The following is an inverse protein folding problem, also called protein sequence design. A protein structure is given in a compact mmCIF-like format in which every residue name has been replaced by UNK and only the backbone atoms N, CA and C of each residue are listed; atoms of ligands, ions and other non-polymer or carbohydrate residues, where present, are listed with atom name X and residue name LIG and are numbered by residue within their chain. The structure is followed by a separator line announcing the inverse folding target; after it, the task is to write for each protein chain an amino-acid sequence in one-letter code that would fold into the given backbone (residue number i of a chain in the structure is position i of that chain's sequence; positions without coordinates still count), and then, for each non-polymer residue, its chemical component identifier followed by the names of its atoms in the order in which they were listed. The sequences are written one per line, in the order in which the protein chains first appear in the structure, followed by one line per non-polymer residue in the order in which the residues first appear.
data_IF_940716657148
#
_entry.id   IF_940716657148
#
_cell.length_a   1.000
_cell.length_b   1.000
_cell.length_c   1.000
_cell.angle_alpha   90.00
_cell.angle_beta   90.00
_cell.angle_gamma   90.00
#
_symmetry.space_group_name_H-M   'P 1'
#
loop_
_entity.id
_entity.type
_entity.pdbx_description
1 polymer ?
#
# COMPACT_ATOMS: atom_id res chain seq x y z
N UNK A 1 -2.79 -4.14 2.01
CA UNK A 1 -4.00 -4.89 2.47
C UNK A 1 -5.38 -4.23 3.01
N UNK A 2 -6.45 -4.47 2.69
CA UNK A 2 -7.68 -3.64 3.38
C UNK A 2 -8.12 -5.10 4.57
N UNK A 3 -7.34 -5.57 5.10
CA UNK A 3 -7.66 -6.29 6.11
C UNK A 3 -7.02 -6.25 7.47
N UNK A 4 -7.79 -6.50 8.65
CA UNK A 4 -6.92 -6.26 10.58
C UNK A 4 -5.85 -6.93 10.32
N UNK A 5 -4.42 -6.53 10.86
CA UNK A 5 -3.54 -6.52 10.78
C UNK A 5 -2.18 -6.09 10.00
N UNK A 6 -2.91 -5.37 8.64
CA UNK A 6 -1.73 -5.10 7.70
C UNK A 6 -1.22 -4.05 7.81
N UNK A 7 -1.36 -3.65 8.85
CA UNK A 7 -0.48 -2.25 9.28
C UNK A 7 -0.28 -2.66 10.85
N UNK A 8 0.79 -2.70 11.49
CA UNK A 8 1.15 -3.22 12.93
C UNK A 8 2.61 -2.50 13.24
N UNK A 9 2.53 -2.41 14.41
CA UNK A 9 4.04 -1.88 15.20
C UNK A 9 4.41 -2.98 16.37
N UNK A 10 5.60 -2.86 16.73
CA UNK A 10 6.17 -3.72 17.80
C UNK A 10 7.33 -3.38 17.63
N UNK A 11 8.11 -4.21 18.97
CA UNK A 11 9.41 -4.07 19.57
C UNK A 11 10.38 -4.47 18.65
N UNK A 12 10.14 -5.76 17.73
CA UNK A 12 10.73 -6.52 16.82
C UNK A 12 10.57 -6.58 15.60
N UNK A 13 11.47 -6.80 14.87
CA UNK A 13 11.24 -7.57 13.32
C UNK A 13 9.85 -8.51 13.39
N UNK A 14 8.81 -8.53 12.61
CA UNK A 14 7.96 -9.13 12.80
C UNK A 14 6.67 -9.22 13.80
N UNK A 15 7.31 -8.46 15.07
CA UNK A 15 6.16 -7.86 16.15
C UNK A 15 5.05 -6.68 15.70
N UNK A 16 4.24 -7.03 16.30
CA UNK A 16 2.86 -6.18 16.39
C UNK A 16 2.18 -6.01 17.47
N UNK A 17 2.80 -6.32 18.55
CA UNK A 17 2.20 -5.96 20.00
C UNK A 17 2.02 -4.20 20.28
N UNK A 18 3.10 -3.58 19.81
CA UNK A 18 2.55 -2.19 20.53
C UNK A 18 0.62 -1.73 19.67
N UNK A 19 0.84 -1.81 18.74
CA UNK A 19 -0.62 -1.75 17.97
C UNK A 19 -0.60 -2.58 16.50
N UNK A 20 -1.65 -2.88 16.22
CA UNK A 20 -2.22 -3.52 14.99
C UNK A 20 -3.46 -2.80 14.57
N UNK A 21 -3.66 -2.72 13.74
CA UNK A 21 -4.80 -2.51 13.28
C UNK A 21 -5.88 -3.52 12.86
N UNK A 22 -7.00 -3.13 13.55
CA UNK A 22 -8.02 -3.79 13.59
C UNK A 22 -8.97 -3.67 12.55
N UNK A 23 -10.66 -4.25 12.38
CA UNK A 23 -11.42 -3.95 11.72
C UNK A 23 -12.47 -2.96 11.49
N UNK A 24 -12.14 -1.99 13.02
CA UNK A 24 -12.76 -0.59 12.47
C UNK A 24 -11.21 0.32 12.00
N UNK A 25 -10.03 -0.01 12.18
CA UNK A 25 -9.40 0.79 11.25
C UNK A 25 -9.18 1.06 9.88
N UNK A 26 -9.43 -0.08 9.68
CA UNK A 26 -10.14 -0.71 7.90
C UNK A 26 -10.71 0.20 7.51
N UNK A 27 -11.64 -0.07 8.27
CA UNK A 27 -12.68 1.80 7.82
C UNK A 27 -12.69 3.01 7.91
N UNK A 28 -11.97 3.10 9.24
CA UNK A 28 -11.63 4.55 9.29
C UNK A 28 -10.72 5.50 8.80
N UNK A 29 -9.63 4.37 8.51
CA UNK A 29 -8.57 4.70 7.18
C UNK A 29 -8.54 3.99 5.78
N UNK A 30 -9.62 3.94 5.58
CA UNK A 30 -9.81 3.36 3.84
C UNK A 30 -9.04 4.01 3.10
N UNK A 31 -9.25 5.38 3.18
CA UNK A 31 -7.75 5.66 2.40
C UNK A 31 -6.90 5.70 2.28
N UNK A 32 -6.02 5.17 3.02
CA UNK A 32 -4.48 4.23 3.13
C UNK A 32 -4.67 2.93 2.45
N UNK A 33 -5.47 2.19 2.92
CA UNK A 33 -5.98 0.83 2.29
C UNK A 33 -6.05 0.96 0.92
N UNK A 34 -6.88 1.90 0.21
CA UNK A 34 -6.97 1.76 -1.35
C UNK A 34 -5.36 2.62 -2.20
N UNK A 35 -4.75 3.20 -1.49
CA UNK A 35 -3.28 3.20 -1.70
C UNK A 35 -2.80 2.10 -2.68
N UNK A 36 -2.20 2.86 -3.68
CA UNK A 36 -1.52 1.43 -5.06
C UNK A 36 -0.16 1.91 -4.82
N UNK A 37 0.85 0.75 -4.44
CA UNK A 37 2.17 0.78 -4.85
C UNK A 37 2.62 0.52 -6.01
N UNK A 38 3.05 1.46 -7.39
CA UNK A 38 2.66 0.98 -8.36
C UNK A 38 4.77 0.40 -8.56
N UNK A 39 4.84 -1.19 -9.14
CA UNK A 39 6.39 -1.48 -9.34
C UNK A 39 6.53 -1.63 -10.95
N UNK A 40 7.05 -0.23 -11.78
CA UNK A 40 7.05 -0.54 -13.13
C UNK A 40 8.46 -1.58 -13.47
N UNK A 41 7.77 -2.52 -14.71
CA UNK A 41 9.25 -3.44 -14.77
C UNK A 41 10.59 -2.64 -15.83
N UNK A 42 10.48 -1.49 -15.79
CA UNK A 42 11.55 -0.59 -15.71
C UNK A 42 11.96 -0.20 -14.89
N UNK A 43 11.94 -0.42 -14.27
CA UNK A 43 12.54 0.01 -12.29
C UNK A 43 11.94 1.16 -11.63
N UNK A 44 10.86 1.86 -12.40
CA UNK A 44 9.85 2.91 -11.89
C UNK A 44 9.17 2.45 -10.70
N UNK A 45 9.06 3.31 -9.88
CA UNK A 45 8.20 3.20 -8.31
C UNK A 45 7.30 4.20 -8.52
N UNK A 46 5.97 4.79 -8.24
CA UNK A 46 4.84 5.48 -7.87
C UNK A 46 3.85 5.12 -6.72
N UNK A 47 3.87 5.92 -5.78
CA UNK A 47 2.67 6.13 -5.06
C UNK A 47 1.19 6.74 -5.71
N UNK A 48 0.39 6.14 -5.58
CA UNK A 48 -0.79 6.47 -6.20
C UNK A 48 -2.23 6.31 -5.25
N UNK A 49 -2.36 7.34 -4.89
CA UNK A 49 -3.43 7.86 -3.53
C UNK A 49 -4.46 7.82 -3.87
N UNK A 50 -4.90 8.66 -4.97
CA UNK A 50 -5.90 8.43 -5.40
C UNK A 50 -6.83 9.88 -5.27
N UNK A 51 -7.61 10.66 -4.62
CA UNK A 51 -8.03 11.92 -3.87
C UNK A 51 -7.95 12.41 -2.50
N UNK A 52 -7.75 10.86 -2.09
CA UNK A 52 -7.01 11.07 -0.28
C UNK A 52 -6.32 9.93 0.04
N UNK A 53 -5.48 10.31 1.07
CA UNK A 53 -4.68 9.51 1.83
C UNK A 53 -4.38 9.47 3.02
N UNK A 54 -4.17 8.86 4.06
CA UNK A 54 -3.82 9.20 5.20
C UNK A 54 -3.08 10.00 5.89
N UNK A 55 -3.68 11.06 6.75
CA UNK A 55 -2.18 12.29 6.97
C UNK A 55 -2.24 12.20 8.75
N UNK A 56 -1.37 12.84 8.91
CA UNK A 56 -1.06 12.96 10.12
C UNK A 56 -0.45 14.79 10.32
N UNK A 57 -0.70 15.25 11.64
CA UNK A 57 -0.73 16.54 12.35
C UNK A 57 0.88 16.99 11.83
N UNK A 58 1.31 16.59 11.57
CA UNK A 58 3.32 16.80 11.18
C UNK A 58 3.25 16.91 9.96
N UNK A 59 1.80 16.68 8.62
CA UNK A 59 1.94 17.07 7.42
C UNK A 59 0.97 18.64 7.36
N UNK A 60 0.75 18.97 8.90
CA UNK A 60 -0.28 20.06 8.55
C UNK A 60 -1.78 19.87 8.51
N UNK A 61 -1.81 18.80 8.94
CA UNK A 61 -3.67 18.17 9.01
C UNK A 61 -4.12 18.23 10.20
N UNK A 62 -5.24 18.63 10.89
CA UNK A 62 -5.58 18.65 11.84
C UNK A 62 -5.89 17.48 12.65
N UNK A 63 -5.06 17.30 13.40
CA UNK A 63 -5.17 15.56 13.82
C UNK A 63 -4.57 14.60 12.76
N UNK A 64 -5.59 13.62 13.05
CA UNK A 64 -5.09 12.31 11.95
C UNK A 64 -6.46 11.79 11.03
N UNK A 65 -6.45 11.71 9.77
CA UNK A 65 -7.47 11.45 8.89
C UNK A 65 -7.23 11.54 7.65
N UNK A 66 -8.21 10.92 6.66
CA UNK A 66 -8.07 10.64 5.44
C UNK A 66 -8.28 12.47 4.62
N UNK A 67 -7.64 12.69 3.62
CA UNK A 67 -7.49 14.34 3.39
C UNK A 67 -6.43 14.10 2.16
N UNK A 68 -6.15 15.07 0.98
CA UNK A 68 -5.79 15.20 0.03
C UNK A 68 -4.43 15.20 0.11
N UNK A 69 -3.44 14.02 -1.07
CA UNK A 69 -2.04 14.04 -0.73
C UNK A 69 -1.57 15.11 -0.29
N UNK A 70 -0.05 15.42 0.31
CA UNK A 70 0.50 16.79 0.89
C UNK A 70 2.00 16.62 0.07
N UNK A 71 2.76 17.07 -0.25
CA UNK A 71 4.04 17.08 -0.93
C UNK A 71 4.72 17.38 0.01
N UNK A 72 5.92 16.90 -0.23
CA UNK A 72 6.98 16.03 -1.02
C UNK A 72 6.52 14.24 -1.09
N UNK A 73 4.82 13.91 -0.14
CA UNK A 73 4.51 12.65 -0.20
C UNK A 73 3.53 12.32 -0.85
N UNK A 74 2.71 13.05 -1.61
CA UNK A 74 1.88 13.30 -2.82
C UNK A 74 2.10 12.49 -4.12
N UNK A 75 3.13 11.60 -4.31
CA UNK A 75 3.60 10.41 -5.31
C UNK A 75 3.47 11.60 -6.20
N UNK A 76 4.04 12.89 -6.39
CA UNK A 76 4.31 13.91 -7.61
C UNK A 76 5.64 13.71 -8.05
N UNK A 77 6.72 13.32 -7.24
CA UNK A 77 8.00 13.70 -7.35
C UNK A 77 8.24 12.02 -8.26
N UNK A 78 9.17 11.89 -9.07
CA UNK A 78 9.30 10.61 -10.20
C UNK A 78 10.06 9.77 -8.45
N UNK A 79 9.95 8.04 -9.03
CA UNK A 79 10.66 7.25 -7.70
C UNK A 79 10.87 6.24 -8.89
N UNK A 80 12.36 5.60 -8.37
CA UNK A 80 12.42 4.31 -8.54
C UNK A 80 12.29 2.94 -7.68
N UNK A 81 12.25 1.72 -7.88
CA UNK A 81 12.96 1.29 -6.83
C UNK A 81 13.64 -0.27 -6.96
N UNK A 82 14.13 -0.73 -5.75
CA UNK A 82 15.58 -2.17 -6.42
C UNK A 82 14.86 -2.79 -5.27
N UNK A 83 14.93 -4.46 -5.73
CA UNK A 83 15.08 -5.49 -5.15
C UNK A 83 15.93 -6.42 -5.11
N UNK A 84 16.51 -6.15 -4.04
CA UNK A 84 18.19 -7.12 -3.32
C UNK A 84 17.21 -8.47 -2.84
N UNK A 85 17.20 -9.63 -4.08
CA UNK A 85 16.77 -10.72 -3.50
C UNK A 85 17.65 -11.87 -2.57
N UNK A 86 19.23 -11.15 -2.69
CA UNK A 86 20.00 -12.07 -1.62
C UNK A 86 20.46 -11.22 -0.11
N UNK A 87 19.43 -10.41 -0.55
CA UNK A 87 19.79 -9.47 1.05
C UNK A 87 17.99 -9.30 2.04
N UNK A 88 17.36 -9.89 0.60
CA UNK A 88 15.77 -10.01 0.92
C UNK A 88 15.52 -7.85 1.30
N UNK A 89 15.77 -7.51 0.52
CA UNK A 89 15.15 -5.74 0.85
C UNK A 89 14.64 -4.57 -0.33
N UNK A 90 13.35 -4.75 -0.44
CA UNK A 90 13.48 -3.76 -1.45
C UNK A 90 13.58 -2.02 -0.91
N UNK A 91 13.73 -1.13 -1.85
CA UNK A 91 14.24 0.47 -1.70
C UNK A 91 13.35 0.68 -2.91
N UNK A 92 12.99 1.94 -1.82
CA UNK A 92 12.64 3.10 -2.86
C UNK A 92 13.03 4.41 -2.61
N UNK A 93 13.29 4.80 -3.98
CA UNK A 93 14.10 6.18 -4.15
C UNK A 93 13.63 7.11 -5.05
N UNK A 94 13.17 8.11 -4.23
CA UNK A 94 12.53 9.11 -5.02
C UNK A 94 11.87 10.24 -3.65
N UNK A 95 11.80 11.56 -3.38
CA UNK A 95 12.05 12.36 -2.64
C UNK A 95 10.31 12.41 -2.21
N UNK A 96 10.11 11.49 -0.76
CA UNK A 96 8.55 11.64 -0.18
C UNK A 96 8.26 10.63 -0.83
N UNK A 97 8.59 9.35 -2.22
CA UNK A 97 8.70 7.79 -1.86
C UNK A 97 8.49 7.07 -0.66
N UNK A 98 7.29 5.77 -0.32
CA UNK A 98 7.29 5.70 0.75
C UNK A 98 6.17 4.16 0.25
N UNK A 99 6.27 3.42 1.29
CA UNK A 99 5.19 2.58 1.31
C UNK A 99 4.74 2.04 3.03
N UNK A 100 3.31 2.57 2.65
CA UNK A 100 2.59 2.27 4.21
C UNK A 100 2.41 3.62 4.46
N UNK A 101 2.82 4.12 5.90
CA UNK A 101 2.82 5.19 6.41
C UNK A 101 3.96 6.23 6.19
N UNK A 102 3.21 7.15 5.69
CA UNK A 102 4.59 8.85 5.11
C UNK A 102 5.53 9.07 6.02
N UNK A 103 5.20 8.86 7.42
CA UNK A 103 6.13 9.01 8.69
C UNK A 103 7.28 8.15 8.69
N UNK A 104 7.20 7.06 8.26
CA UNK A 104 8.01 5.58 8.73
C UNK A 104 9.35 5.98 7.71
N UNK A 105 10.44 5.94 8.27
CA UNK A 105 11.66 5.57 7.23
C UNK A 105 12.31 4.94 8.09
N UNK A 106 13.90 4.64 7.46
CA UNK A 106 15.14 3.78 8.40
C UNK A 106 15.63 4.49 9.75
N UNK A 107 15.36 3.72 10.70
CA UNK A 107 15.76 4.26 12.24
C UNK A 107 14.89 5.46 12.99
N UNK A 108 14.04 6.10 11.89
CA UNK A 108 12.99 6.84 12.89
C UNK A 108 11.75 7.26 11.91
N UNK A 109 10.75 8.25 12.42
CA UNK A 109 9.82 8.48 12.22
C UNK A 109 9.99 10.18 11.79
N UNK A 110 9.56 10.37 10.78
CA UNK A 110 9.49 12.52 10.60
C UNK A 110 8.13 12.42 11.33
N UNK A 111 8.87 14.18 11.59
CA UNK A 111 7.95 14.72 12.71
C UNK A 111 7.84 16.34 11.45
N UNK A 112 8.11 16.49 10.52
CA UNK A 112 8.29 17.38 9.76
C UNK A 112 8.49 17.09 8.27
N UNK A 113 7.54 17.78 7.54
CA UNK A 113 7.76 17.65 5.47
C UNK A 113 9.06 18.23 5.39
N UNK A 114 9.63 19.42 6.34
CA UNK A 114 11.31 19.19 5.73
C UNK A 114 12.43 18.51 6.41
N UNK A 115 11.67 17.42 6.99
CA UNK A 115 12.77 15.81 7.16
C UNK A 115 12.44 14.92 5.94
N UNK A 116 11.57 15.29 4.71
CA UNK A 116 11.61 13.99 4.22
C UNK A 116 12.88 13.89 3.41
N UNK A 117 12.68 12.35 2.91
CA UNK A 117 14.27 11.64 3.16
C UNK A 117 13.79 11.29 1.46
N UNK A 118 14.88 10.79 0.90
CA UNK A 118 14.88 10.40 -0.60
C UNK A 118 15.02 9.32 -0.88
N UNK A 119 15.63 7.80 0.09
CA UNK A 119 15.30 6.80 0.00
C UNK A 119 14.72 6.03 1.34
N UNK A 120 13.93 5.32 1.16
CA UNK A 120 13.66 3.92 1.71
C UNK A 120 14.12 2.64 1.51
N UNK A 121 14.40 1.54 2.82
CA UNK A 121 14.85 0.59 2.55
C UNK A 121 13.59 -0.47 3.24
N UNK A 122 13.01 -1.41 2.74
CA UNK A 122 12.07 -2.23 3.72
C UNK A 122 12.96 -3.81 3.61
N UNK A 123 12.58 -4.51 4.66
CA UNK A 123 13.13 -6.07 4.58
C UNK A 123 11.58 -6.80 4.29
N UNK A 124 11.94 -7.59 3.24
CA UNK A 124 11.06 -8.07 2.76
C UNK A 124 10.92 -9.57 3.47
N UNK A 125 9.76 -9.95 4.49
CA UNK A 125 9.53 -10.35 5.75
C UNK A 125 8.80 -12.09 4.89
N UNK A 126 8.34 -11.58 4.23
CA UNK A 126 7.59 -13.05 3.35
C UNK A 126 6.88 -12.19 1.89
N UNK A 127 7.15 -12.95 0.86
CA UNK A 127 6.66 -12.87 -0.31
C UNK A 127 6.30 -14.09 -1.14
N UNK A 128 5.09 -14.10 -1.76
CA UNK A 128 3.86 -14.88 -2.72
C UNK A 128 4.02 -14.33 -3.91
N UNK A 129 3.17 -15.22 -5.05
CA UNK A 129 2.86 -14.37 -5.99
C UNK A 129 1.95 -13.18 -6.10
N UNK A 130 0.91 -12.94 -5.01
CA UNK A 130 -0.05 -11.97 -4.58
C UNK A 130 0.26 -11.55 -3.36
N UNK A 131 1.06 -11.65 -3.01
CA UNK A 131 1.28 -11.28 -1.49
C UNK A 131 2.75 -10.78 -1.09
N UNK A 132 3.04 -9.49 -0.42
CA UNK A 132 4.13 -9.54 0.53
C UNK A 132 4.22 -8.82 1.41
N UNK A 133 5.39 -8.77 2.40
CA UNK A 133 5.26 -8.45 3.64
C UNK A 133 6.01 -7.57 3.80
N UNK A 134 6.14 -6.03 4.24
CA UNK A 134 7.29 -5.51 4.47
C UNK A 134 7.76 -5.22 6.46
N UNK A 135 8.83 -4.96 6.32
CA UNK A 135 9.34 -4.75 7.72
C UNK A 135 9.77 -3.73 7.66
N UNK A 136 10.03 -2.30 8.27
CA UNK A 136 10.63 -1.43 8.92
C UNK A 136 11.32 -0.86 10.01
N UNK A 137 12.75 -1.16 10.03
CA UNK A 137 13.16 -0.41 12.00
C UNK A 137 12.74 0.91 11.77
N UNK A 138 12.64 1.11 12.87
CA UNK A 138 12.33 2.73 13.24
C UNK A 138 13.31 3.05 14.72
N UNK A 139 13.59 3.72 15.29
CA UNK A 139 14.29 4.49 16.20
C UNK A 139 13.71 3.25 17.90
N UNK A 140 14.74 3.66 18.42
CA UNK A 140 14.72 2.54 19.79
C UNK A 140 14.49 0.99 19.29
N UNK A 141 14.11 0.05 17.91
CA UNK A 141 14.51 -1.28 18.09
C UNK A 141 13.18 -1.19 17.09
N UNK A 142 12.36 -0.43 17.26
CA UNK A 142 10.92 -0.73 17.28
C UNK A 142 10.92 -0.51 15.51
N UNK A 143 9.83 -1.78 14.88
CA UNK A 143 9.35 -2.35 13.59
C UNK A 143 8.06 -1.70 13.10
N UNK A 144 7.94 -1.24 12.48
CA UNK A 144 7.04 -1.27 11.28
C UNK A 144 6.26 -2.60 10.24
N UNK A 145 5.04 -3.03 10.31
CA UNK A 145 4.81 -3.88 9.34
C UNK A 145 3.79 -3.47 8.57
N UNK A 146 4.19 -3.72 7.18
CA UNK A 146 3.12 -3.60 6.11
C UNK A 146 2.66 -4.72 5.68
N UNK A 147 1.59 -5.05 5.36
CA UNK A 147 1.34 -6.33 4.17
C UNK A 147 0.65 -6.04 3.19
N UNK A 148 0.95 -6.17 2.15
CA UNK A 148 0.91 -6.12 0.45
C UNK A 148 0.21 -7.05 0.27
N UNK A 149 -1.28 -6.50 -0.59
CA UNK A 149 -1.84 -7.78 -1.77
C UNK A 149 -1.56 -7.35 -3.23
N UNK A 150 -0.80 -8.01 -3.88
CA UNK A 150 -1.07 -7.93 -5.63
C UNK A 150 -2.63 -7.10 -6.46
N UNK A 151 -2.81 -6.09 -6.56
CA UNK A 151 -4.02 -6.56 -7.30
C UNK A 151 -3.88 -6.81 -8.75
N UNK A 152 -4.50 -7.86 -8.69
CA UNK A 152 -4.77 -8.60 -9.48
C UNK A 152 -5.51 -7.95 -10.44
N UNK A 153 -5.79 -7.70 -12.14
CA UNK A 153 -7.04 -7.60 -13.00
C UNK A 153 -8.05 -7.93 -12.61
N UNK A 154 -8.50 -7.30 -12.77
CA UNK A 154 -10.31 -7.49 -12.21
C UNK A 154 -10.62 -8.62 -13.56
N UNK A 155 -11.43 -9.96 -13.22
CA UNK A 155 -11.55 -10.86 -13.87
C UNK A 155 -12.79 -10.46 -15.70
N UNK A 156 -13.14 -9.19 -15.38
CA UNK A 156 -13.98 -8.20 -16.09
C UNK A 156 -13.19 -7.52 -17.29
N UNK A 157 -11.72 -7.05 -16.66
CA UNK A 157 -10.98 -6.61 -18.01
C UNK A 157 -10.73 -7.51 -18.85
N UNK A 158 -10.84 -6.26 -20.18
CA UNK A 158 -10.41 -7.65 -21.23
C UNK A 158 -11.43 -7.42 -22.09
N UNK A 159 -11.40 -7.66 -23.58
CA UNK A 159 -12.38 -8.02 -24.60
C UNK A 159 -12.98 -8.82 -24.48
N UNK A 160 -14.69 -8.34 -24.49
CA UNK A 160 -15.98 -9.45 -24.25
C UNK A 160 -16.75 -9.47 -25.48
N UNK A 161 -17.35 -10.39 -26.20
CA UNK A 161 -18.00 -10.84 -27.22
C UNK A 161 -19.31 -11.76 -26.55
N UNK A 162 -20.34 -11.85 -26.99
CA UNK A 162 -21.67 -12.52 -26.99
C UNK A 162 -21.10 -13.90 -27.24
N UNK A 163 -21.14 -15.30 -27.04
CA UNK A 163 -20.66 -16.44 -27.13
C UNK A 163 -21.16 -16.75 -28.43
N UNK A 164 -21.12 -17.46 -29.67
CA UNK A 164 -21.41 -17.93 -30.93
C UNK A 164 -22.37 -19.34 -30.40
N UNK A 165 -23.04 -19.72 -29.02
CA UNK A 165 -23.80 -20.79 -28.67
C UNK A 165 -25.11 -20.25 -28.54
N UNK A 166 -26.34 -21.12 -29.04
CA UNK A 166 -27.57 -21.40 -28.63
C UNK A 166 -27.75 -21.09 -26.94
N UNK A 167 -28.26 -20.22 -26.87
CA UNK A 167 -29.10 -20.00 -25.11
C UNK A 167 -27.63 -18.26 -24.75
N UNK A 168 -26.93 -18.27 -25.25
CA UNK A 168 -25.94 -16.92 -25.26
C UNK A 168 -27.53 -15.93 -25.18
N UNK A 169 -28.19 -15.60 -25.46
CA UNK A 169 -29.42 -14.43 -25.37
C UNK A 169 -30.14 -15.38 -24.50
N UNK A 170 -31.23 -14.88 -23.53
CA UNK A 170 -31.92 -15.37 -23.25
C UNK A 170 -32.70 -14.42 -22.22
N UNK A 171 -34.07 -14.70 -21.94
CA UNK A 171 -34.55 -13.57 -20.85
C UNK A 171 -35.18 -14.48 -20.02
N UNK A 172 -34.91 -14.51 -18.72
CA UNK A 172 -35.73 -15.34 -17.46
C UNK A 172 -36.08 -14.08 -16.26
N UNK A 173 -37.04 -14.26 -15.65
CA UNK A 173 -37.27 -13.90 -13.92
C UNK A 173 -35.96 -14.03 -13.20
N UNK A 174 -34.71 -14.40 -13.47
CA UNK A 174 -33.54 -14.25 -12.57
C UNK A 174 -32.72 -14.65 -13.22
N UNK A 175 -31.38 -13.97 -13.01
CA UNK A 175 -30.38 -14.14 -13.67
C UNK A 175 -29.39 -15.43 -14.27
N UNK A 176 -29.53 -15.70 -14.88
CA UNK A 176 -29.31 -17.27 -15.40
C UNK A 176 -30.46 -17.99 -15.88
N UNK A 177 -31.63 -18.00 -15.59
CA UNK A 177 -33.02 -18.22 -15.92
C UNK A 177 -33.22 -18.29 -17.47
N UNK A 178 -32.73 -19.28 -18.36
CA UNK A 178 -33.10 -19.08 -19.98
C UNK A 178 -34.35 -20.44 -19.54
N UNK A 179 -35.34 -19.98 -19.83
CA UNK A 179 -36.86 -20.83 -20.31
C UNK A 179 -36.94 -21.01 -21.52
#
# INVERSE_FOLDING_TARGET
APVAGALGVGPALGDTSWWSSGDADVDNRACIFDDIYRFGADGSFANVMGDETWLEGWQGFDGEGCGAPVAPHDGSMPATYTHDEAANTLTVDGMGAHIGLARVYNGVELSSLNDAVTSITYTISAMTDDSMTLDIEIAYGGHWRFMLVKITASAITGDWKLAPVAGALGVGPALGDTS
#
